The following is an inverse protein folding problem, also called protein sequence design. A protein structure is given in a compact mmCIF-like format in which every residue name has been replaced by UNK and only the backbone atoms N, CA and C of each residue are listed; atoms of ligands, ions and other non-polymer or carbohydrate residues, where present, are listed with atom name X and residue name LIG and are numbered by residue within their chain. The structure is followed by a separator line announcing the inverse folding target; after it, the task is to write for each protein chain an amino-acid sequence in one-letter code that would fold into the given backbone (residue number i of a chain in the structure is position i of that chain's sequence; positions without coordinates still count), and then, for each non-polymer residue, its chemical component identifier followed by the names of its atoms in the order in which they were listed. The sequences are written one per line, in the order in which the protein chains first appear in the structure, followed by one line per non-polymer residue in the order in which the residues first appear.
data_IF_264437710132
#
_entry.id   IF_264437710132
#
_cell.length_a   1.000
_cell.length_b   1.000
_cell.length_c   1.000
_cell.angle_alpha   90.00
_cell.angle_beta   90.00
_cell.angle_gamma   90.00
#
_symmetry.space_group_name_H-M   'P 1'
#
loop_
_entity.id
_entity.type
_entity.pdbx_description
1 polymer ?
#
# COMPACT_ATOMS: atom_id res chain seq x y z
N UNK A 1 28.52 35.12 28.48
CA UNK A 1 28.90 33.74 27.63
C UNK A 1 27.74 33.43 28.15
N UNK A 2 26.77 33.22 27.48
CA UNK A 2 25.58 32.57 27.83
C UNK A 2 24.38 32.54 27.20
N UNK A 3 24.74 32.20 25.80
CA UNK A 3 24.07 32.47 24.58
C UNK A 3 24.22 31.57 23.63
N UNK A 4 24.56 29.98 24.20
CA UNK A 4 25.04 29.07 22.85
C UNK A 4 24.33 27.58 23.07
N UNK A 5 24.09 27.71 24.36
CA UNK A 5 23.32 26.04 25.22
C UNK A 5 21.60 25.92 25.28
N UNK A 6 20.99 26.92 24.69
CA UNK A 6 19.57 27.11 23.87
C UNK A 6 18.84 26.11 22.69
N UNK A 7 19.64 26.25 21.26
CA UNK A 7 19.49 25.99 19.85
C UNK A 7 19.52 24.80 19.94
N UNK A 8 20.35 23.36 21.08
CA UNK A 8 20.53 22.29 20.51
C UNK A 8 19.33 21.38 21.09
N UNK A 9 17.67 21.68 21.32
CA UNK A 9 16.51 21.02 21.57
C UNK A 9 16.18 20.49 20.22
N UNK A 10 16.08 21.68 19.48
CA UNK A 10 14.97 22.00 18.15
C UNK A 10 15.43 21.27 16.83
N UNK A 11 16.66 20.49 17.01
CA UNK A 11 16.97 19.98 15.42
C UNK A 11 16.49 18.37 15.46
N UNK A 12 16.27 17.69 16.33
CA UNK A 12 15.32 16.21 15.81
C UNK A 12 13.97 16.14 15.57
N UNK A 13 13.59 17.09 15.64
CA UNK A 13 11.94 16.91 15.37
C UNK A 13 11.32 16.95 13.66
N UNK A 14 12.40 18.22 12.89
CA UNK A 14 11.88 18.76 11.43
C UNK A 14 12.44 17.47 10.51
N UNK A 15 13.37 16.89 11.12
CA UNK A 15 13.78 15.65 9.66
C UNK A 15 13.46 14.40 9.65
N UNK A 16 12.98 13.63 10.60
CA UNK A 16 12.11 13.11 11.05
C UNK A 16 10.50 12.76 10.28
N UNK A 17 9.72 14.03 10.40
CA UNK A 17 8.73 14.44 9.27
C UNK A 17 9.29 14.77 8.16
N UNK A 18 10.47 14.91 7.61
CA UNK A 18 10.73 15.06 6.02
C UNK A 18 10.69 13.50 5.49
N UNK A 19 11.64 13.16 6.35
CA UNK A 19 11.88 11.44 6.29
C UNK A 19 10.52 10.68 5.97
N UNK A 20 9.59 10.83 6.59
CA UNK A 20 7.92 10.63 6.67
C UNK A 20 7.48 10.78 5.48
N UNK A 21 7.07 12.37 4.94
CA UNK A 21 6.67 12.45 4.29
C UNK A 21 7.79 11.71 2.43
N UNK A 22 8.90 11.74 2.63
CA UNK A 22 9.31 11.12 1.46
C UNK A 22 9.04 9.53 1.53
N UNK A 23 9.06 9.10 2.22
CA UNK A 23 8.36 7.87 2.69
C UNK A 23 7.23 6.93 1.91
N UNK A 24 6.47 8.20 1.47
CA UNK A 24 5.32 7.68 0.25
C UNK A 24 6.25 7.34 -1.15
N UNK A 25 7.31 7.01 -0.62
CA UNK A 25 7.85 6.51 -1.88
C UNK A 25 6.86 5.67 -2.30
N UNK A 26 6.11 5.69 -3.93
CA UNK A 26 5.76 4.84 -4.52
C UNK A 26 4.76 3.93 -3.76
N UNK A 27 3.62 4.34 -3.44
CA UNK A 27 1.95 3.24 -4.03
C UNK A 27 2.53 3.00 -5.41
N UNK A 28 3.46 1.38 -5.64
CA UNK A 28 3.38 0.90 -6.43
C UNK A 28 2.04 0.77 -6.95
N UNK A 29 1.63 0.85 -7.91
CA UNK A 29 0.63 0.12 -8.40
C UNK A 29 0.80 -1.91 -8.25
N UNK A 30 1.25 -2.12 -7.10
CA UNK A 30 0.81 -3.19 -7.00
C UNK A 30 -0.72 -3.22 -7.05
N UNK A 31 -0.99 -3.39 -8.02
CA UNK A 31 -2.53 -4.03 -8.78
C UNK A 31 -3.19 -3.75 -7.26
N UNK A 32 -4.14 -3.03 -7.60
CA UNK A 32 -5.20 -3.19 -6.60
C UNK A 32 -5.89 -4.32 -6.50
N UNK A 33 -5.27 -5.48 -5.49
CA UNK A 33 -5.97 -6.49 -5.45
C UNK A 33 -7.34 -6.44 -5.04
N UNK A 34 -8.21 -6.83 -5.31
CA UNK A 34 -9.44 -6.88 -5.20
C UNK A 34 -9.66 -7.54 -3.79
N UNK A 35 -10.83 -6.74 -2.81
CA UNK A 35 -11.01 -7.13 -1.52
C UNK A 35 -12.55 -8.29 -1.90
N UNK A 36 -12.86 -9.10 -1.03
CA UNK A 36 -13.80 -10.00 -0.95
C UNK A 36 -14.18 -9.21 0.86
N UNK A 37 -15.71 -9.58 0.96
CA UNK A 37 -15.83 -8.54 1.96
C UNK A 37 -16.50 -9.86 3.43
N UNK A 38 -15.67 -11.03 3.00
CA UNK A 38 -15.73 -12.05 4.11
C UNK A 38 -14.94 -11.60 5.35
N UNK A 39 -15.13 -12.20 6.29
CA UNK A 39 -14.75 -11.93 7.77
C UNK A 39 -13.13 -12.76 7.80
N UNK A 40 -12.49 -13.86 6.89
CA UNK A 40 -11.52 -14.72 6.96
C UNK A 40 -11.08 -14.53 5.35
N UNK A 41 -10.49 -13.47 4.41
CA UNK A 41 -9.94 -13.42 3.38
C UNK A 41 -9.53 -14.38 2.36
N UNK A 42 -9.74 -15.32 2.10
CA UNK A 42 -8.50 -16.48 1.46
C UNK A 42 -8.46 -16.27 -0.25
N UNK A 43 -7.58 -14.97 -0.85
CA UNK A 43 -7.75 -14.93 -1.72
C UNK A 43 -6.66 -15.22 -2.83
N UNK A 44 -7.21 -15.70 -3.94
CA UNK A 44 -6.45 -16.66 -5.08
C UNK A 44 -6.78 -15.77 -6.27
N UNK A 45 -5.68 -15.79 -7.36
CA UNK A 45 -5.61 -15.42 -8.55
C UNK A 45 -4.45 -15.89 -9.87
N UNK A 46 -5.14 -16.23 -11.03
CA UNK A 46 -4.66 -16.07 -12.20
C UNK A 46 -4.38 -15.76 -13.22
N UNK A 47 -4.05 -15.93 -14.12
CA UNK A 47 -4.02 -15.20 -15.51
C UNK A 47 -5.13 -15.96 -16.49
N UNK A 48 -5.76 -15.71 -16.65
CA UNK A 48 -6.47 -16.46 -18.60
C UNK A 48 -6.18 -16.12 -19.09
N UNK A 49 -5.76 -14.51 -19.55
CA UNK A 49 -5.14 -14.49 -20.78
C UNK A 49 -4.12 -12.97 -20.23
N UNK A 50 -3.74 -12.58 -21.79
CA UNK A 50 -2.63 -11.78 -21.86
C UNK A 50 -3.69 -10.12 -21.00
N UNK A 51 -4.66 -10.35 -20.98
CA UNK A 51 -5.78 -9.07 -20.37
C UNK A 51 -6.32 -8.91 -19.20
N UNK A 52 -6.67 -10.69 -18.74
CA UNK A 52 -7.51 -10.72 -18.06
C UNK A 52 -7.47 -11.70 -16.93
N UNK A 53 -7.28 -11.30 -15.79
CA UNK A 53 -6.67 -11.82 -14.10
C UNK A 53 -8.39 -12.31 -13.50
N UNK A 54 -8.51 -13.39 -13.00
CA UNK A 54 -9.43 -14.13 -12.37
C UNK A 54 -9.18 -13.83 -10.74
N UNK A 55 -9.90 -13.30 -9.85
CA UNK A 55 -9.48 -13.47 -8.78
C UNK A 55 -11.15 -14.43 -7.93
N UNK A 56 -10.73 -15.50 -6.85
CA UNK A 56 -11.62 -16.04 -6.20
C UNK A 56 -10.83 -16.25 -4.65
N UNK A 57 -12.55 -15.39 -4.07
CA UNK A 57 -12.18 -15.98 -2.57
C UNK A 57 -12.76 -16.91 -1.84
N UNK A 58 -11.51 -18.00 -1.38
CA UNK A 58 -11.98 -19.23 -1.45
C UNK A 58 -13.28 -19.85 -0.09
N UNK A 59 -13.07 -18.72 0.96
CA UNK A 59 -13.68 -18.90 2.21
C UNK A 59 -15.20 -18.16 2.07
N UNK A 60 -15.57 -17.54 0.97
CA UNK A 60 -16.80 -16.89 0.80
C UNK A 60 -17.41 -17.39 -0.84
N UNK A 61 -16.49 -17.85 -1.54
CA UNK A 61 -16.90 -17.86 -2.86
C UNK A 61 -17.06 -16.92 -3.87
N UNK A 62 -16.77 -15.34 -3.36
CA UNK A 62 -17.29 -14.12 -4.52
C UNK A 62 -15.88 -14.50 -5.57
N UNK A 63 -15.90 -13.88 -6.35
CA UNK A 63 -15.25 -13.85 -7.69
C UNK A 63 -15.32 -12.58 -8.58
N UNK A 64 -14.18 -12.48 -8.75
CA UNK A 64 -14.32 -11.04 -9.81
C UNK A 64 -12.81 -11.45 -11.17
N UNK A 65 -13.42 -10.92 -12.19
CA UNK A 65 -12.36 -10.76 -13.42
C UNK A 65 -11.74 -9.21 -13.50
N UNK A 66 -10.62 -9.02 -13.65
CA UNK A 66 -10.12 -7.58 -13.96
C UNK A 66 -9.30 -7.68 -15.33
N UNK A 67 -9.86 -6.98 -15.95
CA UNK A 67 -9.69 -6.24 -17.21
C UNK A 67 -8.46 -5.44 -17.01
N UNK A 68 -6.79 -5.79 -17.78
CA UNK A 68 -5.89 -4.92 -17.56
C UNK A 68 -5.63 -4.35 -19.24
N UNK A 69 -6.33 -4.85 -19.91
CA UNK A 69 -6.12 -4.21 -20.83
C UNK A 69 -7.08 -3.12 -21.28
N UNK A 70 -8.46 -2.23 -20.51
CA UNK A 70 -9.12 -1.47 -20.80
C UNK A 70 -8.46 -0.13 -20.24
#
# INVERSE_FOLDING_TARGET
MLELKKIIKKASIGVLTLGLLLGMGFSNPVSARPVCGCPDPAIESWKIDNCNVHYVCRNCGWRWTWNTCK
#
